data_IF_975804162106
#
_entry.id   IF_975804162106
#
_cell.length_a   1.000
_cell.length_b   1.000
_cell.length_c   1.000
_cell.angle_alpha   90.00
_cell.angle_beta   90.00
_cell.angle_gamma   90.00
#
_symmetry.space_group_name_H-M   'P 1'
#
loop_
_entity.id
_entity.type
_entity.pdbx_description
1 polymer ?
#
# COMPACT_ATOMS: atom_id res chain seq x y z
N UNK A 1 -20.94 -0.37 0.67
CA UNK A 1 -19.55 -0.60 1.12
C UNK A 1 -19.73 0.73 1.83
N UNK A 2 -18.73 0.32 3.05
CA UNK A 2 -18.38 1.17 4.38
C UNK A 2 -17.68 2.38 3.89
N UNK A 3 -18.07 3.63 4.23
CA UNK A 3 -17.00 4.75 3.77
C UNK A 3 -15.71 4.23 4.49
N UNK A 4 -15.31 3.55 5.04
CA UNK A 4 -13.71 3.39 5.45
C UNK A 4 -12.79 2.62 4.38
N UNK A 5 -13.88 1.71 3.75
CA UNK A 5 -13.32 0.72 3.16
C UNK A 5 -13.03 1.34 1.61
N UNK A 6 -14.04 2.59 1.33
CA UNK A 6 -14.23 3.07 0.35
C UNK A 6 -12.54 3.96 0.13
N UNK A 7 -12.32 4.67 1.20
CA UNK A 7 -11.18 5.58 2.00
C UNK A 7 -10.23 4.59 1.89
N UNK A 8 -10.32 4.07 2.51
CA UNK A 8 -9.12 2.78 1.91
C UNK A 8 -8.66 2.23 0.97
N UNK A 9 -9.65 2.02 -0.08
CA UNK A 9 -9.05 1.80 -1.43
C UNK A 9 -8.83 2.90 -2.23
N UNK A 10 -9.53 4.44 -1.74
CA UNK A 10 -8.55 5.00 -2.63
C UNK A 10 -7.07 5.40 -2.42
N UNK A 11 -7.07 5.84 -0.92
CA UNK A 11 -5.79 5.74 -0.75
C UNK A 11 -4.90 4.97 -0.86
N UNK A 12 -5.06 3.81 -1.07
CA UNK A 12 -4.33 2.40 -1.51
C UNK A 12 -4.00 2.47 -2.83
N UNK A 13 -4.87 3.13 -3.63
CA UNK A 13 -5.02 3.27 -5.28
C UNK A 13 -3.99 4.57 -5.88
N UNK A 14 -3.92 5.66 -4.54
CA UNK A 14 -3.12 6.54 -5.11
C UNK A 14 -1.94 6.04 -4.43
N UNK A 15 -1.82 5.37 -3.99
CA UNK A 15 -0.12 4.72 -2.73
C UNK A 15 0.51 4.59 -4.04
N UNK A 16 -0.69 3.16 -4.48
CA UNK A 16 -0.11 1.98 -5.83
C UNK A 16 0.43 2.83 -7.07
N UNK A 17 -0.69 3.91 -7.48
CA UNK A 17 -0.57 4.54 -8.79
C UNK A 17 0.86 6.05 -8.75
N UNK A 18 0.94 6.53 -7.40
CA UNK A 18 2.06 7.40 -7.42
C UNK A 18 3.27 6.51 -6.90
N UNK A 19 3.35 6.05 -6.60
CA UNK A 19 4.28 5.10 -6.27
C UNK A 19 5.20 4.37 -7.65
N UNK A 20 3.76 3.86 -8.75
CA UNK A 20 4.18 2.95 -9.66
C UNK A 20 4.74 4.99 -10.91
N UNK A 21 4.15 6.14 -10.43
CA UNK A 21 4.56 6.91 -10.86
C UNK A 21 6.53 7.45 -10.81
N UNK A 22 6.56 7.42 -9.52
CA UNK A 22 8.12 7.90 -9.32
C UNK A 22 8.74 6.95 -9.76
N UNK A 23 8.56 5.88 -9.67
CA UNK A 23 9.80 4.49 -9.37
C UNK A 23 9.38 3.74 -10.21
N UNK A 24 8.11 3.60 -11.05
CA UNK A 24 7.52 2.22 -12.28
C UNK A 24 8.60 2.84 -13.46
N UNK A 25 8.82 1.78 -14.27
CA UNK A 25 9.18 2.57 -15.22
C UNK A 25 8.73 1.76 -16.95
N UNK A 26 7.99 0.92 -16.47
CA UNK A 26 6.99 0.25 -17.31
C UNK A 26 5.58 0.43 -17.26
N UNK A 27 3.98 0.20 -18.15
CA UNK A 27 3.17 0.54 -17.87
C UNK A 27 2.46 -0.78 -17.21
N UNK A 28 2.94 -1.68 -17.30
CA UNK A 28 2.75 -3.02 -17.08
C UNK A 28 2.83 -3.32 -15.22
N UNK A 29 4.04 -2.35 -15.11
CA UNK A 29 4.17 -2.47 -13.55
C UNK A 29 2.94 -1.91 -12.85
N UNK A 30 2.06 -0.94 -13.46
CA UNK A 30 1.07 -0.12 -12.44
C UNK A 30 0.39 -1.31 -11.94
N UNK A 31 -0.36 -2.38 -12.48
CA UNK A 31 -1.05 -3.20 -12.18
C UNK A 31 -0.32 -3.81 -10.58
N UNK A 32 0.44 -4.12 -10.87
CA UNK A 32 1.25 -4.85 -9.45
C UNK A 32 1.82 -3.82 -8.07
N UNK A 33 2.40 -2.80 -8.71
CA UNK A 33 2.60 -1.75 -7.57
C UNK A 33 0.84 -1.41 -7.29
N UNK A 34 -0.35 -1.52 -7.63
CA UNK A 34 -1.82 -1.15 -7.34
C UNK A 34 -2.43 -2.18 -6.64
N UNK A 35 -2.11 -3.47 -6.72
CA UNK A 35 -2.53 -4.59 -6.14
C UNK A 35 -1.09 -4.52 -4.83
N UNK A 36 -0.24 -4.20 -5.07
CA UNK A 36 0.43 -4.71 -3.75
C UNK A 36 0.10 -3.47 -2.96
N UNK A 37 -0.12 -2.53 -3.39
CA UNK A 37 -0.21 -1.18 -2.37
C UNK A 37 -2.02 -1.62 -1.07
N UNK A 38 -2.89 -2.10 -2.62
CA UNK A 38 -3.83 -2.53 -1.65
C UNK A 38 -3.48 -3.72 -0.36
N UNK A 39 -3.05 -4.94 -1.31
CA UNK A 39 -3.08 -5.95 -0.37
C UNK A 39 -2.33 -5.29 1.10
N UNK A 40 -1.26 -4.47 1.01
CA UNK A 40 -0.07 -4.28 2.17
C UNK A 40 -1.17 -3.20 2.72
N UNK A 41 -2.03 -2.49 2.49
CA UNK A 41 -2.50 -1.40 3.20
C UNK A 41 -3.68 -2.72 4.21
N UNK A 42 -4.47 -3.42 3.74
CA UNK A 42 -5.41 -4.26 4.11
C UNK A 42 -4.64 -5.10 5.60
N UNK A 43 -3.66 -5.91 4.99
CA UNK A 43 -2.41 -6.32 5.70
C UNK A 43 -2.62 -5.68 7.09
N UNK A 44 -2.01 -4.37 6.64
CA UNK A 44 -1.53 -3.58 7.62
C UNK A 44 -2.86 -2.86 8.84
N UNK A 45 -3.72 -2.64 8.23
CA UNK A 45 -5.15 -2.69 8.80
C UNK A 45 -5.85 -4.05 9.57
N UNK A 46 -5.41 -5.12 9.26
CA UNK A 46 -5.79 -6.09 10.06
C UNK A 46 -4.87 -6.33 11.43
N UNK A 47 -3.42 -5.93 11.08
CA UNK A 47 -2.03 -5.95 11.69
C UNK A 47 -2.35 -5.07 12.99
N UNK A 48 -2.83 -4.03 12.40
CA UNK A 48 -3.27 -2.28 13.41
C UNK A 48 -4.50 -3.31 14.35
N UNK A 49 -5.05 -3.11 13.78
CA UNK A 49 -6.58 -3.78 14.48
C UNK A 49 -6.32 -5.11 15.64
N UNK A 50 -5.67 -6.35 14.91
CA UNK A 50 -5.02 -7.44 16.05
C UNK A 50 -4.08 -7.12 17.16
N UNK A 51 -3.33 -5.77 17.14
CA UNK A 51 -2.23 -5.68 17.66
C UNK A 51 -2.75 -4.54 18.70
N UNK A 52 -3.97 -3.73 18.42
CA UNK A 52 -4.27 -2.43 19.07
C UNK A 52 -3.24 -1.31 18.97
N UNK A 53 -2.80 -1.06 17.74
CA UNK A 53 -2.21 -0.19 16.94
C UNK A 53 -2.83 1.01 17.16
N UNK A 54 -3.07 2.29 18.18
CA UNK A 54 -4.01 3.21 18.03
C UNK A 54 -3.30 4.51 17.47
N UNK A 55 -1.68 4.49 17.00
CA UNK A 55 -1.07 5.72 15.89
C UNK A 55 -1.51 5.90 14.56
N UNK A 56 -1.98 7.39 14.80
CA UNK A 56 -2.76 8.27 13.76
C UNK A 56 -4.24 7.26 13.20
N UNK A 57 -4.98 7.41 13.79
CA UNK A 57 -6.12 6.87 13.33
C UNK A 57 -7.21 7.96 12.87
N UNK A 58 -7.69 7.32 11.93
CA UNK A 58 -8.52 7.83 10.45
C UNK A 58 -9.54 7.58 10.25
N UNK A 59 -10.48 7.97 11.74
CA UNK A 59 -11.93 7.32 11.94
C UNK A 59 -11.72 5.48 12.52
N UNK A 60 -12.25 4.63 11.81
CA UNK A 60 -12.11 2.98 12.52
C UNK A 60 -10.65 3.09 11.54
N UNK A 61 -9.90 3.58 10.58
CA UNK A 61 -8.72 3.15 10.09
C UNK A 61 -7.60 3.80 10.70
N UNK A 62 -6.51 2.44 10.91
CA UNK A 62 -5.66 2.80 11.86
C UNK A 62 -4.23 3.18 11.00
N UNK A 63 -4.62 4.25 10.55
CA UNK A 63 -3.86 4.43 9.17
C UNK A 63 -2.13 4.63 9.22
N UNK A 64 -1.26 4.58 10.46
CA UNK A 64 -0.38 4.50 10.68
C UNK A 64 0.38 3.20 10.08
N UNK A 65 -0.49 2.57 10.75
CA UNK A 65 -0.18 0.27 10.53
C UNK A 65 -0.38 -0.13 9.34
N UNK A 66 -1.60 0.51 8.40
CA UNK A 66 -1.94 1.00 7.17
C UNK A 66 -0.90 0.91 6.16
N UNK A 67 -0.92 2.36 6.20
CA UNK A 67 0.53 2.73 5.81
C UNK A 67 1.73 2.03 5.16
N UNK A 68 2.55 1.51 6.85
CA UNK A 68 3.30 0.49 7.05
C UNK A 68 3.39 -0.51 6.47
N UNK A 69 2.31 -1.43 6.21
CA UNK A 69 1.92 -2.52 5.34
C UNK A 69 2.06 -2.48 3.86
N UNK A 70 1.29 -0.99 3.05
CA UNK A 70 1.42 -0.66 2.00
C UNK A 70 2.33 -0.19 1.78
N UNK A 71 3.52 0.21 2.14
CA UNK A 71 5.01 0.74 1.78
C UNK A 71 5.77 -0.28 1.82
N UNK A 72 5.50 -1.18 2.92
CA UNK A 72 6.19 -2.47 3.03
C UNK A 72 6.35 -3.45 1.92
N UNK A 73 4.78 -3.71 1.15
CA UNK A 73 4.57 -4.43 -0.01
C UNK A 73 5.13 -3.73 -1.57
N UNK A 74 4.73 -2.49 -1.52
CA UNK A 74 5.19 -1.41 -2.75
C UNK A 74 6.84 -1.63 -2.57
N UNK A 75 7.20 -1.57 -1.24
CA UNK A 75 8.99 -1.88 -1.38
C UNK A 75 9.56 -3.27 -1.84
N UNK A 76 8.44 -4.44 -1.29
CA UNK A 76 9.14 -5.73 -2.48
C UNK A 76 8.45 -5.68 -3.62
N UNK A 77 7.03 -5.12 -3.86
CA UNK A 77 7.24 -5.69 -5.43
C UNK A 77 8.07 -5.11 -5.99
N UNK A 78 8.87 -3.48 -5.84
CA UNK A 78 9.83 -2.47 -6.59
C UNK A 78 10.81 -3.43 -6.24
N UNK A 79 11.52 -3.91 -5.22
CA UNK A 79 12.59 -4.79 -5.02
C UNK A 79 12.79 -5.84 -6.03
N UNK A 80 11.73 -6.50 -6.35
CA UNK A 80 11.16 -7.73 -7.09
C UNK A 80 11.55 -7.11 -8.71
N UNK A 81 10.79 -6.10 -9.29
CA UNK A 81 10.60 -5.23 -10.67
C UNK A 81 11.81 -4.51 -11.11
N UNK A 82 12.92 -4.12 -10.00
CA UNK A 82 13.83 -3.49 -10.49
C UNK A 82 14.88 -4.31 -11.77
N UNK A 83 15.44 -4.17 -12.54
CA UNK A 83 16.07 -4.70 -13.18
C UNK A 83 17.25 -5.00 -12.26
N UNK A 84 18.23 -6.39 -12.60
CA UNK A 84 19.28 -6.63 -12.14
C UNK A 84 20.63 -5.61 -11.67
N UNK A 85 20.58 -5.28 -13.33
CA UNK A 85 21.93 -4.29 -13.60
C UNK A 85 21.42 -2.85 -12.97
N UNK A 86 20.30 -2.35 -11.60
CA UNK A 86 20.39 -1.35 -11.22
C UNK A 86 19.98 -1.63 -9.67
N UNK A 87 20.16 -2.87 -9.19
CA UNK A 87 20.51 -3.40 -7.92
C UNK A 87 21.55 -3.27 -7.44
#
# INVERSE_FOLDING_TARGET
>A
MSPSIILSLTIATALGSGFHAILGRRLWQWPVYWASAVAGFFLGYIGGVALGIEALPLGSIPLFSSLTGAFLLLGLAWYFMVPSAAR
#
